data_IF_336050163759
#
_entry.id   IF_336050163759
#
_cell.length_a   1.000
_cell.length_b   1.000
_cell.length_c   1.000
_cell.angle_alpha   90.00
_cell.angle_beta   90.00
_cell.angle_gamma   90.00
#
_symmetry.space_group_name_H-M   'P 1'
#
loop_
_entity.id
_entity.type
_entity.pdbx_description
1 polymer ?
#
# COMPACT_ATOMS: atom_id res chain seq x y z
N UNK A 1 0.09 -7.61 14.49
CA UNK A 1 0.20 -7.11 13.83
C UNK A 1 -0.08 -7.91 12.45
N UNK A 2 -1.30 -7.97 11.98
CA UNK A 2 -1.48 -8.76 10.71
C UNK A 2 -0.27 -8.57 9.51
N UNK A 3 -0.09 -9.26 8.65
CA UNK A 3 1.15 -9.24 7.82
C UNK A 3 0.44 -9.15 6.28
N UNK A 4 0.34 -8.74 5.67
CA UNK A 4 -0.53 -8.88 4.08
C UNK A 4 0.22 -9.79 3.61
N UNK A 5 -0.60 -10.82 2.87
CA UNK A 5 -0.08 -12.10 2.37
C UNK A 5 -0.54 -12.18 1.21
N UNK A 6 0.29 -12.72 0.47
CA UNK A 6 -0.74 -13.01 -1.21
C UNK A 6 -0.22 -14.59 -1.29
N UNK A 7 -1.41 -15.71 -1.81
CA UNK A 7 -0.56 -16.99 -2.34
C UNK A 7 0.04 -17.31 -3.11
N UNK A 8 1.05 -18.30 -3.36
CA UNK A 8 2.09 -18.29 -4.02
C UNK A 8 1.70 -18.91 -5.28
N UNK A 9 2.52 -18.06 -6.27
CA UNK A 9 1.49 -17.73 -7.93
C UNK A 9 2.09 -19.00 -8.31
N UNK A 10 3.03 -20.23 -8.23
CA UNK A 10 3.12 -21.72 -8.80
C UNK A 10 2.08 -22.48 -7.79
N UNK A 11 1.96 -22.93 -6.61
CA UNK A 11 1.15 -23.46 -5.76
C UNK A 11 0.16 -23.23 -5.03
N UNK A 12 -0.28 -21.82 -4.95
CA UNK A 12 -1.53 -21.16 -4.25
C UNK A 12 -1.12 -21.58 -2.86
N UNK A 13 -0.03 -22.22 -2.32
CA UNK A 13 0.14 -22.17 -1.08
C UNK A 13 0.01 -20.77 -0.14
N UNK A 14 0.18 -20.89 1.22
CA UNK A 14 0.38 -20.03 1.71
C UNK A 14 1.96 -19.58 2.09
N UNK A 15 2.27 -18.28 1.52
CA UNK A 15 3.65 -17.67 1.79
C UNK A 15 4.13 -17.08 3.10
N UNK A 16 5.35 -17.03 3.32
CA UNK A 16 5.93 -16.07 4.64
C UNK A 16 6.60 -15.07 4.14
N UNK A 17 6.05 -13.91 4.63
CA UNK A 17 6.90 -12.66 4.76
C UNK A 17 8.70 -12.96 5.41
N UNK A 18 9.17 -12.81 4.80
CA UNK A 18 11.06 -12.72 5.64
C UNK A 18 11.33 -11.36 6.24
N UNK A 19 10.84 -10.82 5.26
CA UNK A 19 12.13 -9.21 4.46
C UNK A 19 11.49 -8.25 4.09
N UNK A 20 11.47 -7.01 4.75
CA UNK A 20 10.92 -5.82 3.79
C UNK A 20 11.65 -4.98 3.99
N UNK A 21 11.80 -3.81 3.08
CA UNK A 21 13.05 -2.89 2.54
C UNK A 21 11.68 -2.00 2.05
N UNK A 22 11.87 -0.79 2.70
CA UNK A 22 11.04 0.84 2.50
C UNK A 22 12.27 1.47 0.90
N UNK A 23 11.87 1.43 0.08
CA UNK A 23 12.71 2.47 -1.42
C UNK A 23 12.21 3.34 -1.30
N UNK A 24 10.71 3.84 -1.18
CA UNK A 24 10.54 5.33 -1.09
C UNK A 24 9.48 5.55 -0.47
N UNK A 25 9.01 6.58 -0.12
CA UNK A 25 7.58 6.73 1.20
C UNK A 25 6.78 6.01 0.46
N UNK A 26 6.27 5.89 -0.36
CA UNK A 26 4.83 5.01 -1.65
C UNK A 26 5.42 3.54 -1.47
N UNK A 27 6.51 3.15 -1.44
CA UNK A 27 6.85 1.47 -2.40
C UNK A 27 7.79 1.32 -1.58
N UNK A 28 7.17 0.07 -1.10
CA UNK A 28 8.04 -1.09 0.03
C UNK A 28 8.43 -2.30 -1.05
N UNK A 29 9.67 -3.10 -1.26
CA UNK A 29 9.54 -4.27 -1.14
C UNK A 29 9.06 -5.80 -0.31
N UNK A 30 8.82 -6.69 -0.28
CA UNK A 30 8.70 -8.10 0.46
C UNK A 30 9.53 -9.30 -0.14
N UNK A 31 10.32 -9.54 0.86
CA UNK A 31 10.33 -11.01 0.35
C UNK A 31 9.43 -11.89 0.59
N UNK A 32 9.10 -12.72 0.18
CA UNK A 32 8.01 -13.96 0.50
C UNK A 32 8.57 -15.13 0.15
N UNK A 33 8.68 -16.16 1.19
CA UNK A 33 8.92 -17.47 1.22
C UNK A 33 7.41 -18.57 1.40
N UNK A 34 7.98 -19.65 0.17
CA UNK A 34 6.42 -20.67 0.14
C UNK A 34 6.30 -21.56 1.27
N UNK A 35 5.60 -21.57 1.51
CA UNK A 35 5.80 -22.65 3.14
C UNK A 35 5.47 -24.04 2.56
N UNK A 36 4.96 -24.45 1.00
CA UNK A 36 4.77 -25.46 0.60
C UNK A 36 6.37 -26.29 0.10
N UNK A 37 6.89 -27.32 1.11
CA UNK A 37 8.37 -27.72 1.11
C UNK A 37 8.62 -28.38 -0.47
N UNK A 38 7.54 -28.54 -1.49
CA UNK A 38 7.60 -29.00 -2.59
C UNK A 38 7.74 -27.95 -3.92
N UNK A 39 7.43 -27.02 -3.28
CA UNK A 39 7.87 -25.57 -4.27
C UNK A 39 8.68 -25.11 -3.66
N UNK A 40 8.83 -24.51 -2.77
CA UNK A 40 10.06 -23.98 -2.10
C UNK A 40 10.82 -22.38 -2.44
N UNK A 41 9.39 -22.04 -3.55
CA UNK A 41 9.60 -20.60 -4.33
C UNK A 41 9.81 -19.28 -3.25
N UNK A 42 11.29 -18.67 -3.56
CA UNK A 42 11.34 -17.24 -2.93
C UNK A 42 11.10 -16.36 -3.73
N UNK A 43 10.32 -15.35 -3.97
CA UNK A 43 10.10 -14.31 -4.56
C UNK A 43 10.06 -12.71 -3.81
N UNK A 44 10.13 -11.69 -4.48
CA UNK A 44 9.70 -10.36 -4.14
C UNK A 44 8.69 -9.83 -4.49
N UNK A 45 7.99 -9.07 -4.11
CA UNK A 45 6.50 -8.73 -3.99
C UNK A 45 6.61 -7.25 -4.50
N UNK A 46 5.97 -6.49 -4.79
CA UNK A 46 5.98 -4.41 -4.10
C UNK A 46 4.53 -4.41 -3.60
N UNK A 47 4.64 -3.37 -2.46
CA UNK A 47 3.33 -2.51 -1.85
C UNK A 47 3.99 -1.45 -2.04
N UNK A 48 2.90 -1.10 -2.92
CA UNK A 48 2.45 0.52 -2.89
C UNK A 48 1.14 1.31 -3.19
N UNK A 49 1.54 2.83 -2.31
CA UNK A 49 0.50 3.47 -2.50
C UNK A 49 -0.16 3.76 -3.70
N UNK A 50 -1.30 3.74 -4.18
CA UNK A 50 -2.10 4.05 -5.48
C UNK A 50 -2.52 4.99 -5.35
N UNK A 51 -3.61 5.27 -4.72
CA UNK A 51 -4.12 6.28 -4.17
C UNK A 51 -5.21 6.26 -2.88
N UNK A 52 -5.20 7.75 -2.96
CA UNK A 52 -5.82 8.24 -1.41
C UNK A 52 -7.54 8.18 -1.96
N UNK A 53 -8.06 7.56 -0.63
CA UNK A 53 -9.33 7.88 -0.65
C UNK A 53 -10.00 8.39 0.15
N UNK A 54 -9.32 9.36 1.67
CA UNK A 54 -9.84 9.96 2.35
C UNK A 54 -8.61 11.05 2.44
N UNK A 55 -9.05 12.08 2.60
CA UNK A 55 -7.16 13.13 2.68
C UNK A 55 -7.02 13.08 4.26
N UNK A 56 -5.88 13.02 3.89
CA UNK A 56 -4.92 12.78 5.07
C UNK A 56 -5.12 14.34 6.36
N UNK A 57 -5.35 13.99 7.38
CA UNK A 57 -5.31 15.68 8.31
C UNK A 57 -3.95 16.13 8.63
N UNK A 58 -3.18 15.56 8.15
CA UNK A 58 -1.74 15.60 8.55
C UNK A 58 -0.56 15.63 7.00
N UNK A 59 -1.04 16.35 5.88
CA UNK A 59 -0.46 16.33 4.62
C UNK A 59 0.98 16.53 4.28
N UNK A 60 1.78 15.57 3.99
CA UNK A 60 3.18 16.32 3.65
C UNK A 60 3.00 16.38 1.82
N UNK A 61 4.03 17.75 2.23
CA UNK A 61 4.09 18.99 0.61
C UNK A 61 4.73 17.99 -0.33
N UNK A 62 5.71 17.47 0.13
CA UNK A 62 6.32 16.89 -0.80
C UNK A 62 6.21 15.72 -1.39
N UNK A 63 4.96 14.62 -1.12
CA UNK A 63 4.32 13.92 -1.53
C UNK A 63 2.80 13.68 -2.21
N UNK A 64 2.73 13.54 -3.85
CA UNK A 64 1.46 13.36 -4.48
C UNK A 64 1.36 12.43 -4.83
N UNK A 65 0.37 11.81 -3.96
CA UNK A 65 -0.94 10.28 -4.16
C UNK A 65 -1.97 10.88 -4.98
N UNK A 66 -2.39 10.30 -6.48
CA UNK A 66 -3.44 10.81 -6.75
C UNK A 66 -4.74 10.73 -6.22
N UNK A 67 -6.00 11.40 -5.82
CA UNK A 67 -7.33 10.89 -5.39
C UNK A 67 -8.04 10.02 -6.40
N UNK A 68 -8.58 8.87 -5.53
CA UNK A 68 -9.22 8.15 -6.31
C UNK A 68 -10.54 8.87 -7.08
N UNK A 69 -11.24 8.45 -8.34
CA UNK A 69 -11.99 9.25 -9.09
C UNK A 69 -13.43 9.03 -8.08
N UNK A 70 -13.73 8.09 -7.35
CA UNK A 70 -15.00 8.23 -6.96
C UNK A 70 -14.89 9.13 -5.50
N UNK A 71 -13.91 9.21 -5.05
CA UNK A 71 -14.25 10.17 -3.82
C UNK A 71 -13.46 11.88 -4.12
N UNK A 72 -13.46 12.02 -5.32
CA UNK A 72 -13.04 13.43 -5.72
C UNK A 72 -13.69 14.31 -5.67
N UNK A 73 -15.32 14.50 -5.91
CA UNK A 73 -15.86 14.99 -5.69
C UNK A 73 -16.31 15.37 -4.16
N UNK A 74 -16.22 14.40 -3.23
CA UNK A 74 -16.17 14.99 -1.49
C UNK A 74 -14.95 15.72 -1.34
N UNK A 75 -13.89 14.92 -1.72
CA UNK A 75 -11.99 15.97 -1.32
C UNK A 75 -12.68 16.69 -1.86
N UNK A 76 -12.90 17.45 -2.69
CA UNK A 76 -13.06 19.12 -3.14
C UNK A 76 -13.87 19.80 -2.03
N UNK A 77 -15.14 19.17 -1.65
CA UNK A 77 -16.06 19.92 0.05
C UNK A 77 -15.31 19.48 0.77
N UNK A 78 -14.18 18.37 1.06
CA UNK A 78 -13.65 18.86 2.27
C UNK A 78 -12.48 20.18 2.36
N UNK A 79 -11.61 20.37 1.13
CA UNK A 79 -11.19 21.20 0.99
C UNK A 79 -11.79 22.85 1.06
N UNK A 80 -12.99 22.52 1.04
CA UNK A 80 -13.67 23.78 1.01
C UNK A 80 -14.14 24.16 2.35
N UNK A 81 -13.85 23.33 3.25
CA UNK A 81 -14.10 23.42 4.63
C UNK A 81 -13.24 23.96 5.48
N UNK A 82 -11.87 23.90 5.03
CA UNK A 82 -10.57 24.46 5.54
C UNK A 82 -10.45 25.66 5.47
N UNK A 83 -11.09 26.78 4.56
CA UNK A 83 -10.99 27.52 4.71
C UNK A 83 -12.01 28.89 5.52
N UNK A 84 -12.79 28.16 6.85
CA UNK A 84 -13.16 28.26 7.84
C UNK A 84 -12.40 28.51 8.74
N UNK A 85 -11.49 27.99 9.57
CA UNK A 85 -11.03 28.11 10.49
C UNK A 85 -9.57 28.92 10.52
N UNK A 86 -9.93 30.41 10.31
CA UNK A 86 -9.10 31.01 10.34
C UNK A 86 -8.93 31.25 11.91
#
# INVERSE_FOLDING_TARGET
>A
MRVISLPCPHCESRVLARKSRTLSPLFKEITYMCQNPDCGHTFVAGLEVLRTLSLSALPKTNLRIPISQHVRHNAANQLSLNLFVA
#
